data_IF_667600146803
#
_entry.id   IF_667600146803
#
_cell.length_a   1.000
_cell.length_b   1.000
_cell.length_c   1.000
_cell.angle_alpha   90.00
_cell.angle_beta   90.00
_cell.angle_gamma   90.00
#
_symmetry.space_group_name_H-M   'P 1'
#
loop_
_entity.id
_entity.type
_entity.pdbx_description
1 polymer ?
#
# COMPACT_ATOMS: atom_id res chain seq x y z
N UNK A 1 2.75 14.46 4.78
CA UNK A 1 2.39 13.19 5.82
C UNK A 1 2.84 11.43 4.97
N UNK A 2 3.44 10.87 5.34
CA UNK A 2 4.13 9.58 4.80
C UNK A 2 2.30 8.93 4.48
N UNK A 3 2.21 8.49 3.68
CA UNK A 3 1.35 7.50 3.06
C UNK A 3 2.00 6.03 2.57
N UNK A 4 1.28 5.05 2.48
CA UNK A 4 1.42 4.03 1.45
C UNK A 4 0.91 3.75 0.82
N UNK A 5 1.08 3.35 -0.83
CA UNK A 5 0.27 2.78 -1.83
C UNK A 5 0.43 1.82 -2.50
N UNK A 6 -1.48 1.52 -2.62
CA UNK A 6 -1.64 -0.32 -2.62
C UNK A 6 -2.31 -0.07 -4.33
N UNK A 7 -1.88 -0.96 -5.13
CA UNK A 7 -3.00 -0.54 -6.33
C UNK A 7 -4.51 -1.58 -5.87
N UNK A 8 -5.71 -0.62 -6.13
CA UNK A 8 -6.54 -0.45 -5.86
C UNK A 8 -7.53 -2.04 -6.31
N UNK A 9 -6.74 -2.59 -7.30
CA UNK A 9 -7.69 -3.61 -7.83
C UNK A 9 -7.14 -4.65 -7.30
N UNK A 10 -5.96 -4.81 -6.72
CA UNK A 10 -4.85 -5.79 -6.55
C UNK A 10 -4.87 -6.33 -5.17
N UNK A 11 -4.68 -5.28 -4.34
CA UNK A 11 -4.29 -4.57 -3.16
C UNK A 11 -2.78 -4.85 -2.86
N UNK A 12 -1.81 -4.92 -3.94
CA UNK A 12 -0.59 -5.38 -4.22
C UNK A 12 0.42 -3.25 -3.53
N UNK A 13 0.83 -3.90 -2.58
CA UNK A 13 1.80 -2.46 -2.17
C UNK A 13 2.91 -1.95 -3.05
N UNK A 14 2.63 -0.92 -3.63
CA UNK A 14 3.29 -0.07 -4.69
C UNK A 14 4.58 0.54 -4.11
N UNK A 15 4.89 0.85 -3.03
CA UNK A 15 5.74 1.61 -2.23
C UNK A 15 5.16 2.72 -1.46
N UNK A 16 6.17 3.62 -0.31
CA UNK A 16 5.93 4.92 -0.12
C UNK A 16 5.85 6.07 -0.70
N UNK A 17 4.95 6.73 -0.27
CA UNK A 17 5.08 7.87 -1.24
C UNK A 17 4.69 9.45 0.22
N UNK A 18 4.38 10.61 0.03
CA UNK A 18 4.44 11.67 0.89
C UNK A 18 3.01 12.68 0.59
N UNK A 19 2.34 12.05 1.11
CA UNK A 19 0.72 12.96 1.03
C UNK A 19 1.34 14.45 0.76
N UNK A 20 1.44 15.04 -0.16
CA UNK A 20 1.73 16.52 -0.65
C UNK A 20 0.51 17.75 0.50
N UNK A 21 1.21 18.23 1.07
CA UNK A 21 0.20 18.88 2.10
C UNK A 21 -0.41 20.21 1.27
N UNK A 22 -1.82 20.05 0.65
CA UNK A 22 -2.59 20.70 -0.03
C UNK A 22 -2.58 21.60 1.13
N UNK A 23 -1.91 23.02 0.49
CA UNK A 23 -1.72 24.31 1.41
C UNK A 23 -2.67 25.19 1.52
N UNK A 24 -3.67 24.62 1.72
CA UNK A 24 -5.31 25.31 0.68
C UNK A 24 -6.15 25.60 1.97
N UNK A 25 -6.23 24.45 2.67
CA UNK A 25 -7.24 24.22 3.78
C UNK A 25 -6.83 23.59 5.22
N UNK A 26 -6.88 23.95 6.53
CA UNK A 26 -5.97 23.62 7.43
C UNK A 26 -6.54 22.36 7.85
N UNK A 27 -5.89 21.33 7.76
CA UNK A 27 -5.94 20.18 8.62
C UNK A 27 -6.39 19.13 7.93
N UNK A 28 -6.62 18.71 6.14
CA UNK A 28 -7.02 17.99 5.37
C UNK A 28 -6.11 17.61 4.19
N UNK A 29 -5.40 16.42 4.90
CA UNK A 29 -4.38 15.88 4.20
C UNK A 29 -4.94 15.06 3.16
N UNK A 30 -5.13 15.04 1.80
CA UNK A 30 -5.78 14.65 0.74
C UNK A 30 -5.10 13.35 0.48
N UNK A 31 -5.64 12.04 1.34
CA UNK A 31 -4.90 10.63 1.25
C UNK A 31 -5.56 10.10 -0.33
N UNK A 32 -4.90 10.02 -1.25
CA UNK A 32 -5.77 9.18 -2.14
C UNK A 32 -6.45 8.22 -2.57
N UNK A 33 -7.55 7.62 -2.93
CA UNK A 33 -8.05 5.97 -2.59
C UNK A 33 -6.96 4.86 -2.74
N UNK A 34 -6.18 5.40 -3.56
CA UNK A 34 -4.79 4.30 -3.74
C UNK A 34 -4.19 4.05 -2.86
N UNK A 35 -3.85 5.01 -1.39
CA UNK A 35 -3.18 4.79 -0.47
C UNK A 35 -3.77 4.97 0.79
N UNK A 36 -2.85 4.53 1.76
CA UNK A 36 -3.58 4.35 3.16
C UNK A 36 -1.66 5.00 4.30
N UNK A 37 -2.67 5.50 5.11
CA UNK A 37 -1.58 6.01 6.31
C UNK A 37 -1.25 4.90 7.07
N UNK A 38 -1.49 3.38 7.04
CA UNK A 38 -1.14 2.55 7.90
C UNK A 38 0.27 2.05 7.23
N UNK A 39 1.17 1.92 8.00
CA UNK A 39 2.31 1.54 7.60
C UNK A 39 2.32 -0.51 7.37
N UNK A 40 2.90 -0.77 6.00
CA UNK A 40 2.60 -2.12 5.80
C UNK A 40 3.68 -3.03 6.82
N UNK A 41 3.18 -4.16 7.54
CA UNK A 41 4.36 -4.77 8.20
C UNK A 41 5.35 -5.40 7.18
N UNK A 42 6.60 -5.42 7.57
CA UNK A 42 7.58 -5.96 7.45
C UNK A 42 7.81 -7.00 6.67
N UNK A 43 8.00 -7.67 5.65
CA UNK A 43 7.91 -8.83 4.72
C UNK A 43 9.07 -9.37 4.40
N UNK A 44 9.26 -10.78 4.74
CA UNK A 44 10.45 -11.20 4.12
C UNK A 44 10.74 -11.86 2.53
N UNK A 45 11.76 -12.33 2.11
CA UNK A 45 12.07 -12.43 0.49
C UNK A 45 10.66 -13.63 0.43
N UNK A 46 10.32 -12.96 -1.17
CA UNK A 46 9.57 -13.96 -1.25
C UNK A 46 7.95 -13.29 -0.54
N UNK A 47 7.94 -12.52 -0.34
CA UNK A 47 6.73 -11.96 0.04
C UNK A 47 6.13 -10.60 0.00
N UNK A 48 5.17 -10.40 -0.53
CA UNK A 48 4.33 -9.17 -0.82
C UNK A 48 3.38 -8.30 0.15
N UNK A 49 3.52 -7.42 0.74
CA UNK A 49 2.28 -6.75 1.45
C UNK A 49 0.87 -6.26 0.04
N UNK A 50 -0.30 -6.98 0.83
CA UNK A 50 -1.33 -6.71 0.20
C UNK A 50 -2.17 -6.36 0.87
N UNK A 51 -2.82 -5.15 0.45
CA UNK A 51 -3.88 -3.91 1.67
C UNK A 51 -4.92 -4.43 1.09
N UNK A 52 -5.61 -5.06 2.70
CA UNK A 52 -7.31 -5.44 2.23
C UNK A 52 -8.26 -4.34 2.59
N UNK A 53 -8.29 -3.55 1.50
CA UNK A 53 -9.40 -2.44 1.59
C UNK A 53 -10.76 -2.88 2.30
N UNK A 54 -11.62 -4.03 2.15
CA UNK A 54 -12.95 -4.41 3.32
C UNK A 54 -12.08 -4.48 4.45
N UNK A 55 -10.90 -4.99 4.90
CA UNK A 55 -10.52 -4.81 6.46
C UNK A 55 -9.83 -3.93 7.09
N UNK A 56 -9.21 -2.50 6.00
CA UNK A 56 -8.41 -1.59 5.70
C UNK A 56 -6.94 -2.04 7.00
N UNK A 57 -6.91 -3.18 6.67
CA UNK A 57 -5.43 -3.68 6.99
C UNK A 57 -4.82 -4.20 5.75
N UNK A 58 -3.39 -4.39 6.25
CA UNK A 58 -1.92 -5.15 5.38
C UNK A 58 -2.52 -6.55 6.17
N UNK A 59 -2.30 -7.21 4.99
CA UNK A 59 -2.07 -9.18 4.83
C UNK A 59 -0.40 -8.94 4.11
N UNK A 60 -0.08 -10.17 4.31
CA UNK A 60 1.68 -10.60 3.90
C UNK A 60 0.37 -11.73 3.06
N UNK A 61 1.15 -11.79 1.84
CA UNK A 61 1.24 -12.62 1.13
C UNK A 61 2.44 -13.51 0.50
N UNK A 62 2.41 -14.75 0.61
CA UNK A 62 3.95 -15.25 -0.17
C UNK A 62 3.68 -14.54 -1.97
N UNK A 63 4.29 -14.27 -2.45
CA UNK A 63 4.65 -13.83 -3.92
C UNK A 63 4.67 -14.86 -4.56
N UNK A 64 3.34 -15.19 -5.02
CA UNK A 64 3.92 -16.39 -6.15
C UNK A 64 4.60 -15.89 -7.11
N UNK A 65 5.67 -16.16 -6.89
CA UNK A 65 6.86 -16.51 -8.41
C UNK A 65 5.96 -18.09 -8.77
N UNK A 66 4.78 -17.67 -9.80
CA UNK A 66 4.30 -18.62 -10.98
C UNK A 66 5.86 -18.87 -11.60
N UNK A 67 5.96 -19.88 -11.14
CA UNK A 67 7.50 -20.36 -11.56
C UNK A 67 7.38 -20.79 -13.45
N UNK A 68 7.68 -20.12 -14.37
CA UNK A 68 8.34 -19.64 -15.58
C UNK A 68 9.60 -20.69 -15.20
N UNK A 69 9.33 -22.04 -14.77
CA UNK A 69 10.26 -23.09 -15.70
C UNK A 69 10.17 -22.88 -17.28
N UNK A 70 10.94 -22.16 -17.96
CA UNK A 70 11.26 -22.67 -19.85
C UNK A 70 12.88 -23.25 -19.36
#
# INVERSE_FOLDING_TARGET
MKIYRFNPETGLYLGEDFADDASMRHGEFKIPPDATTIMPPAVECGQVPVYLVGERRWAVQPRSTNGRNE
#
